data_IF_077373678369
#
_entry.id   IF_077373678369
#
_cell.length_a   1.000
_cell.length_b   1.000
_cell.length_c   1.000
_cell.angle_alpha   90.00
_cell.angle_beta   90.00
_cell.angle_gamma   90.00
#
_symmetry.space_group_name_H-M   'P 1'
#
loop_
_entity.id
_entity.type
_entity.pdbx_description
1 polymer ?
#
# COMPACT_ATOMS: atom_id res chain seq x y z
N UNK A 1 6.61 -8.80 4.57
CA UNK A 1 7.64 -7.69 4.26
C UNK A 1 8.42 -8.17 2.72
N UNK A 2 9.18 -6.93 2.37
CA UNK A 2 9.98 -7.37 0.95
C UNK A 2 10.99 -8.39 0.65
N UNK A 3 11.55 -8.48 2.07
CA UNK A 3 12.66 -9.47 1.85
C UNK A 3 12.29 -11.00 2.36
N UNK A 4 11.26 -10.52 3.34
CA UNK A 4 10.25 -12.55 2.68
C UNK A 4 9.99 -13.04 1.44
N UNK A 5 9.50 -11.73 0.54
CA UNK A 5 9.01 -11.55 -1.03
C UNK A 5 9.95 -12.41 -1.81
N UNK A 6 10.83 -11.64 -1.17
CA UNK A 6 12.19 -11.57 -1.90
C UNK A 6 13.08 -13.53 -1.97
N UNK A 7 12.66 -13.70 -0.38
CA UNK A 7 12.91 -15.15 -0.49
C UNK A 7 11.96 -16.19 -0.61
N UNK A 8 10.55 -15.93 -0.78
CA UNK A 8 9.74 -16.87 -1.24
C UNK A 8 9.70 -16.96 -2.91
N UNK A 9 10.18 -15.80 -3.99
CA UNK A 9 10.46 -15.70 -5.01
C UNK A 9 11.48 -16.78 -5.09
N UNK A 10 12.86 -16.53 -4.52
CA UNK A 10 14.35 -17.52 -4.42
C UNK A 10 13.98 -18.91 -4.36
N UNK A 11 12.77 -19.04 -3.16
CA UNK A 11 13.07 -20.68 -3.08
C UNK A 11 11.69 -21.22 -4.56
N UNK A 12 10.92 -20.66 -4.40
CA UNK A 12 10.00 -21.12 -5.92
C UNK A 12 11.49 -20.99 -7.03
N UNK A 13 11.97 -20.28 -7.19
CA UNK A 13 13.09 -20.15 -8.05
C UNK A 13 13.63 -21.66 -7.93
N UNK A 14 13.69 -22.47 -6.86
CA UNK A 14 14.59 -23.38 -6.33
C UNK A 14 14.24 -24.64 -6.91
N UNK A 15 12.78 -24.70 -6.29
CA UNK A 15 11.82 -25.26 -6.16
C UNK A 15 11.58 -26.01 -8.35
N UNK A 16 11.49 -24.90 -8.80
CA UNK A 16 10.91 -24.90 -10.04
C UNK A 16 12.74 -25.43 -11.44
N UNK A 17 13.74 -25.22 -10.60
CA UNK A 17 14.47 -24.93 -11.46
C UNK A 17 15.02 -23.98 -12.24
N UNK A 18 14.55 -22.64 -12.05
CA UNK A 18 14.49 -21.67 -12.59
C UNK A 18 15.11 -20.00 -11.45
N UNK A 19 16.58 -20.60 -10.89
CA UNK A 19 16.99 -19.74 -10.02
C UNK A 19 17.21 -18.20 -10.96
N UNK A 20 17.74 -18.40 -11.74
CA UNK A 20 18.90 -17.54 -12.86
C UNK A 20 17.16 -16.26 -12.75
N UNK A 21 15.70 -17.02 -13.20
CA UNK A 21 14.72 -15.69 -13.30
C UNK A 21 13.94 -15.36 -12.15
N UNK A 22 14.56 -16.29 -11.20
CA UNK A 22 13.52 -15.72 -9.54
C UNK A 22 14.97 -14.51 -8.97
N UNK A 23 16.26 -14.72 -9.39
CA UNK A 23 17.49 -13.97 -8.82
C UNK A 23 16.94 -12.50 -9.71
N UNK A 24 17.16 -12.66 -11.13
CA UNK A 24 16.68 -11.60 -12.03
C UNK A 24 15.45 -10.52 -11.45
N UNK A 25 13.88 -11.67 -10.85
CA UNK A 25 13.20 -10.80 -10.73
C UNK A 25 13.46 -9.55 -9.04
N UNK A 26 13.84 -10.72 -8.51
CA UNK A 26 14.36 -9.87 -7.21
C UNK A 26 15.19 -8.76 -7.36
N UNK A 27 16.58 -8.73 -8.30
CA UNK A 27 17.30 -7.78 -8.56
C UNK A 27 16.45 -6.79 -9.08
N UNK A 28 15.53 -7.18 -10.05
CA UNK A 28 14.49 -6.10 -10.35
C UNK A 28 13.65 -5.28 -9.11
N UNK A 29 12.96 -5.96 -8.68
CA UNK A 29 12.49 -5.75 -7.59
C UNK A 29 13.61 -4.57 -6.30
N UNK A 30 14.41 -4.94 -6.22
CA UNK A 30 15.11 -4.42 -5.38
C UNK A 30 15.75 -3.32 -5.72
N UNK A 31 16.18 -2.69 -7.76
CA UNK A 31 16.63 -1.93 -7.81
C UNK A 31 15.10 -0.56 -8.03
N UNK A 32 14.41 -1.12 -8.18
CA UNK A 32 12.87 -0.15 -8.41
C UNK A 32 12.88 0.19 -7.13
N UNK A 33 12.60 -0.47 -5.89
CA UNK A 33 12.90 -0.12 -4.62
C UNK A 33 14.03 1.36 -4.42
N UNK A 34 14.84 0.64 -4.99
CA UNK A 34 16.45 1.62 -4.37
C UNK A 34 15.79 3.36 -5.30
N UNK A 35 15.56 3.25 -6.48
CA UNK A 35 14.86 4.10 -7.26
C UNK A 35 14.02 5.05 -6.55
N UNK A 36 13.28 4.32 -6.27
CA UNK A 36 11.77 5.13 -5.42
C UNK A 36 12.00 5.74 -4.02
N UNK A 37 13.41 4.81 -3.06
CA UNK A 37 13.88 5.49 -2.11
C UNK A 37 14.21 6.86 -2.52
N UNK A 38 15.10 6.89 -2.96
CA UNK A 38 16.04 7.96 -3.67
C UNK A 38 15.54 9.35 -3.87
N UNK A 39 14.28 8.96 -4.55
CA UNK A 39 13.24 10.08 -5.39
C UNK A 39 12.29 10.37 -3.79
N UNK A 40 12.10 9.57 -2.99
CA UNK A 40 10.88 9.87 -1.97
C UNK A 40 12.58 10.09 -0.82
N UNK A 41 13.61 10.63 -0.65
CA UNK A 41 14.48 10.67 0.04
C UNK A 41 14.20 12.11 -0.14
N UNK A 42 14.17 12.99 -1.29
CA UNK A 42 14.20 14.46 -1.58
C UNK A 42 12.62 15.28 -1.53
N UNK A 43 12.22 14.49 -0.61
CA UNK A 43 10.53 14.52 -0.20
C UNK A 43 10.66 15.22 1.28
N UNK A 44 10.54 16.29 1.74
CA UNK A 44 10.86 16.78 3.36
C UNK A 44 9.66 16.35 4.00
N UNK A 45 7.89 16.41 3.51
CA UNK A 45 7.35 15.79 4.23
C UNK A 45 7.60 14.34 4.31
N UNK A 46 6.81 13.96 5.72
CA UNK A 46 6.92 12.05 5.41
C UNK A 46 5.23 11.99 5.77
N UNK A 47 4.29 11.55 4.92
CA UNK A 47 3.34 11.87 5.12
C UNK A 47 2.60 10.43 6.18
N UNK A 48 1.64 10.61 6.76
CA UNK A 48 0.86 9.71 7.62
C UNK A 48 -0.01 9.26 6.92
N UNK A 49 -0.15 7.74 7.14
CA UNK A 49 -0.83 6.80 6.23
C UNK A 49 -1.83 5.84 7.21
N UNK A 50 -2.85 5.24 6.96
CA UNK A 50 -3.47 4.20 6.97
C UNK A 50 -3.74 3.53 5.65
N UNK A 51 -3.89 2.24 6.05
CA UNK A 51 -4.02 1.11 4.54
C UNK A 51 -5.58 0.37 5.53
N UNK A 52 -6.56 0.76 4.27
CA UNK A 52 -8.12 0.01 5.04
C UNK A 52 -8.43 -0.62 3.83
N UNK A 53 -9.42 -1.55 3.81
CA UNK A 53 -10.12 -2.29 2.89
C UNK A 53 -11.32 -2.25 3.90
N UNK A 54 -12.97 -2.60 2.78
CA UNK A 54 -13.64 -2.71 3.21
C UNK A 54 -13.80 -4.20 3.06
N UNK A 55 -14.58 -5.12 4.23
CA UNK A 55 -14.72 -6.23 4.51
C UNK A 55 -16.24 -5.97 5.40
N UNK A 56 -17.31 -6.63 4.11
CA UNK A 56 -18.53 -6.99 5.02
C UNK A 56 -19.26 -5.57 5.23
N UNK A 57 -18.94 -4.53 4.45
CA UNK A 57 -19.41 -3.18 5.02
C UNK A 57 -19.00 -2.99 5.98
N UNK A 58 -18.09 -3.39 6.50
CA UNK A 58 -16.88 -2.79 7.74
C UNK A 58 -15.68 -2.57 7.10
N UNK A 59 -14.76 -1.26 7.76
CA UNK A 59 -13.66 -0.99 7.77
C UNK A 59 -12.82 -1.71 8.32
N UNK A 60 -11.50 -2.19 7.70
CA UNK A 60 -10.46 -2.86 7.99
C UNK A 60 -9.07 -1.96 8.51
N UNK A 61 -8.47 -1.66 9.22
CA UNK A 61 -7.31 -1.58 9.21
C UNK A 61 -6.54 -2.26 9.24
N UNK A 62 -5.38 -2.23 8.32
CA UNK A 62 -4.11 -3.32 8.34
C UNK A 62 -2.82 -2.80 8.96
N UNK A 63 -2.38 -4.00 9.36
CA UNK A 63 -0.81 -3.31 10.78
C UNK A 63 0.12 -3.94 9.66
N UNK A 64 1.32 -3.50 10.51
CA UNK A 64 2.71 -3.97 10.46
C UNK A 64 3.27 -4.89 9.75
N UNK A 65 2.40 -6.06 9.81
CA UNK A 65 2.58 -7.51 10.04
C UNK A 65 2.40 -7.53 8.12
N UNK A 66 2.15 -6.85 7.26
CA UNK A 66 1.53 -6.55 6.11
C UNK A 66 2.46 -6.31 4.94
N UNK A 67 2.74 -6.68 3.90
CA UNK A 67 3.80 -6.41 3.24
C UNK A 67 3.45 -4.87 2.38
N UNK A 68 2.26 -4.57 1.86
CA UNK A 68 1.87 -2.98 2.16
C UNK A 68 2.14 -1.77 3.17
N UNK A 69 2.44 -2.34 4.26
CA UNK A 69 3.06 -1.97 5.36
C UNK A 69 4.43 -1.67 5.33
N UNK A 70 4.81 -2.99 4.97
CA UNK A 70 6.27 -2.64 4.88
C UNK A 70 6.84 -1.38 3.82
N UNK A 71 6.34 -1.58 2.36
CA UNK A 71 6.33 -1.35 1.49
C UNK A 71 6.23 0.74 1.59
N UNK A 72 5.06 1.10 2.40
CA UNK A 72 4.99 2.70 2.96
C UNK A 72 6.42 2.61 3.87
N UNK A 73 6.72 2.35 4.57
CA UNK A 73 7.48 2.02 5.79
C UNK A 73 9.25 2.43 4.82
N UNK A 74 9.08 1.88 4.12
CA UNK A 74 10.84 1.76 3.07
C UNK A 74 10.76 2.99 2.28
N UNK A 75 9.42 3.32 1.91
CA UNK A 75 9.32 4.54 1.41
C UNK A 75 9.26 5.84 1.60
N UNK A 76 9.17 5.92 3.18
CA UNK A 76 9.36 6.74 4.15
C UNK A 76 8.05 7.12 4.46
N UNK A 77 6.94 6.61 4.13
CA UNK A 77 5.51 6.79 5.24
C UNK A 77 5.53 6.25 5.89
N UNK A 78 4.53 7.17 7.35
CA UNK A 78 3.90 6.87 8.57
C UNK A 78 2.93 6.26 9.10
N UNK A 79 3.00 4.97 9.16
CA UNK A 79 1.44 4.37 9.81
C UNK A 79 1.40 4.83 10.99
N UNK A 80 -0.03 4.98 10.85
CA UNK A 80 -1.01 5.77 12.37
C UNK A 80 -1.30 4.39 12.96
N UNK A 81 -1.20 3.36 12.70
CA UNK A 81 -2.44 2.03 13.55
C UNK A 81 -1.28 0.50 12.79
N UNK A 82 -0.96 0.04 14.17
CA UNK A 82 -0.10 -1.10 13.85
C UNK A 82 -0.51 -2.49 13.80
N UNK A 83 -1.71 -1.80 13.93
CA UNK A 83 -2.42 -3.77 14.04
C UNK A 83 -3.54 -3.85 13.33
N UNK A 84 -3.63 -4.89 12.74
CA UNK A 84 -5.19 -5.55 12.22
C UNK A 84 -6.09 -5.79 12.47
N UNK A 85 -6.89 -4.67 12.15
CA UNK A 85 -8.72 -4.69 13.09
C UNK A 85 -10.00 -4.11 12.66
N UNK A 86 -10.82 -4.02 13.14
CA UNK A 86 -12.00 -3.51 12.63
C UNK A 86 -11.45 -2.04 12.63
N UNK A 87 -12.34 -0.95 12.23
CA UNK A 87 -11.69 0.21 12.40
C UNK A 87 -13.02 1.36 12.53
N UNK A 88 -13.62 2.09 13.48
CA UNK A 88 -14.58 3.43 13.22
C UNK A 88 -14.04 4.55 11.84
N UNK A 89 -15.06 5.25 11.78
CA UNK A 89 -15.12 6.91 11.17
C UNK A 89 -14.24 7.41 11.71
N UNK A 90 -15.07 7.40 13.82
CA UNK A 90 -14.45 8.39 14.53
C UNK A 90 -12.49 8.08 14.58
N UNK A 91 -12.24 6.91 14.52
CA UNK A 91 -10.98 7.14 14.71
C UNK A 91 -9.91 6.95 13.38
N UNK A 92 -10.84 7.21 12.57
CA UNK A 92 -10.10 7.54 11.03
C UNK A 92 -9.86 8.80 11.31
N UNK A 93 -11.12 9.81 11.73
CA UNK A 93 -11.11 10.99 12.24
C UNK A 93 -10.20 11.32 13.54
N UNK A 94 -9.98 10.55 14.44
CA UNK A 94 -8.69 10.96 15.41
C UNK A 94 -7.54 10.47 15.16
N UNK A 95 -7.33 9.74 14.28
CA UNK A 95 -5.71 9.55 13.77
C UNK A 95 -5.54 10.88 12.76
N UNK A 96 -6.26 11.43 11.61
CA UNK A 96 -5.77 12.03 10.45
C UNK A 96 -4.92 12.29 9.55
N UNK A 97 -5.21 11.61 9.29
CA UNK A 97 -4.16 10.57 8.07
C UNK A 97 -3.87 11.75 7.04
N UNK A 98 -2.72 11.34 6.16
CA UNK A 98 -2.66 12.73 5.30
C UNK A 98 -2.95 11.52 3.99
N UNK A 99 -2.99 10.82 3.89
CA UNK A 99 -2.81 9.70 2.99
C UNK A 99 -3.88 8.18 3.23
N UNK A 100 -5.28 7.87 2.56
CA UNK A 100 -5.60 6.89 3.01
C UNK A 100 -4.73 5.89 1.59
N UNK A 101 -4.58 4.11 2.00
CA UNK A 101 -4.72 3.28 0.76
C UNK A 101 -5.70 2.66 0.92
N UNK A 102 -6.99 2.26 0.15
CA UNK A 102 -8.05 1.59 -0.06
C UNK A 102 -7.30 0.21 -0.60
N UNK A 103 -7.38 -0.72 0.02
CA UNK A 103 -7.02 -2.46 -0.24
C UNK A 103 -7.99 -2.84 -0.94
N UNK A 104 -8.02 -3.26 -2.54
CA UNK A 104 -9.27 -3.43 -3.17
C UNK A 104 -8.55 -5.41 -3.71
N UNK A 105 -9.60 -6.12 -3.29
CA UNK A 105 -9.47 -7.83 -3.86
C UNK A 105 -9.72 -7.59 -5.55
N UNK A 106 -9.52 -8.78 -6.11
CA UNK A 106 -9.31 -9.07 -7.51
C UNK A 106 -10.90 -9.33 -7.69
N UNK A 107 -11.59 -9.78 -6.63
CA UNK A 107 -13.49 -9.39 -6.81
C UNK A 107 -13.83 -8.49 -6.62
N UNK A 108 -13.43 -7.64 -6.17
CA UNK A 108 -14.27 -5.91 -5.99
C UNK A 108 -13.60 -5.01 -7.03
N UNK A 109 -12.45 -5.39 -7.81
CA UNK A 109 -11.74 -4.90 -8.58
C UNK A 109 -12.61 -4.14 -9.75
N UNK A 110 -13.78 -4.69 -10.42
CA UNK A 110 -14.66 -3.47 -10.67
C UNK A 110 -15.23 -2.26 -10.46
N UNK A 111 -15.56 -2.58 -9.28
CA UNK A 111 -15.80 -1.67 -8.36
C UNK A 111 -15.17 -0.83 -7.56
N UNK A 112 -13.94 -1.47 -7.54
CA UNK A 112 -12.65 0.33 -6.97
C UNK A 112 -13.10 1.64 -7.11
N UNK A 113 -13.70 2.26 -8.04
CA UNK A 113 -13.93 3.52 -8.18
C UNK A 113 -15.30 3.67 -7.01
N UNK A 114 -16.35 2.84 -7.15
CA UNK A 114 -17.19 2.68 -5.85
C UNK A 114 -17.22 2.82 -4.77
N UNK A 115 -16.39 1.75 -4.18
CA UNK A 115 -15.62 1.87 -3.19
C UNK A 115 -14.76 3.03 -2.01
N UNK A 116 -13.90 3.59 -3.27
CA UNK A 116 -13.24 4.95 -2.99
C UNK A 116 -14.27 6.04 -2.64
N UNK A 117 -14.85 5.96 -3.98
CA UNK A 117 -16.15 7.10 -3.77
C UNK A 117 -17.13 7.02 -2.63
N UNK A 118 -17.68 5.99 -2.06
CA UNK A 118 -17.81 5.56 -0.81
C UNK A 118 -17.56 5.71 0.50
N UNK A 119 -15.49 6.15 0.88
CA UNK A 119 -15.07 6.36 1.53
C UNK A 119 -15.12 8.41 1.70
N UNK A 120 -14.69 8.30 0.06
CA UNK A 120 -14.66 9.58 0.25
C UNK A 120 -15.78 11.00 0.32
N UNK A 121 -17.35 10.29 0.26
CA UNK A 121 -18.61 11.05 0.12
C UNK A 121 -19.06 10.56 1.73
N UNK A 122 -18.35 9.75 2.81
CA UNK A 122 -18.38 9.44 3.73
C UNK A 122 -18.83 10.58 5.26
N UNK A 123 -20.19 10.86 4.96
CA UNK A 123 -20.24 12.59 5.43
C UNK A 123 -19.17 12.98 7.14
N UNK A 124 -19.24 11.94 7.77
CA UNK A 124 -18.53 11.92 9.05
C UNK A 124 -17.11 12.36 9.08
N UNK A 125 -16.23 12.18 7.62
CA UNK A 125 -15.09 12.18 6.94
C UNK A 125 -14.87 13.40 6.21
N UNK A 126 -15.56 14.18 6.17
CA UNK A 126 -15.70 15.31 5.23
C UNK A 126 -14.63 16.73 5.40
N UNK A 127 -14.72 16.68 6.88
CA UNK A 127 -13.62 17.61 7.29
C UNK A 127 -12.00 16.99 7.07
N UNK A 128 -11.98 15.48 7.20
CA UNK A 128 -10.27 15.28 6.52
C UNK A 128 -9.61 15.83 5.64
N UNK A 129 -8.44 16.62 5.64
CA UNK A 129 -7.67 17.16 4.59
C UNK A 129 -7.18 16.07 3.42
N UNK A 130 -7.44 15.00 3.78
CA UNK A 130 -6.54 13.85 3.35
C UNK A 130 -8.22 13.58 1.76
N UNK A 131 -9.48 13.75 2.54
CA UNK A 131 -11.15 13.17 1.74
C UNK A 131 -11.04 14.54 1.43
N UNK A 132 -10.82 15.89 1.36
CA UNK A 132 -10.89 17.09 0.55
C UNK A 132 -10.08 17.32 -0.51
N UNK A 133 -8.70 16.75 -0.25
CA UNK A 133 -7.90 16.68 -1.53
C UNK A 133 -7.91 15.36 -2.18
N UNK A 134 -8.50 14.38 -1.82
CA UNK A 134 -8.85 13.22 -2.77
C UNK A 134 -7.75 12.33 -2.31
N UNK A 135 -7.11 12.40 -0.91
CA UNK A 135 -5.70 11.30 -1.22
C UNK A 135 -6.17 10.17 -0.74
N UNK A 136 -6.61 9.72 -1.41
CA UNK A 136 -6.79 8.07 -1.06
C UNK A 136 -6.78 7.01 -2.31
N UNK A 137 -6.17 6.65 -2.08
CA UNK A 137 -5.51 5.96 -3.64
C UNK A 137 -5.76 4.48 -2.92
N UNK A 138 -6.39 3.34 -4.53
CA UNK A 138 -6.61 2.42 -4.60
C UNK A 138 -5.21 1.55 -4.80
N UNK A 139 -5.48 0.52 -3.77
CA UNK A 139 -4.11 -0.39 -4.16
C UNK A 139 -4.36 -1.90 -3.86
N UNK A 140 -4.64 -2.67 -5.34
CA UNK A 140 -4.73 -3.80 -5.52
C UNK A 140 -4.52 -4.89 -4.52
N UNK A 141 -5.16 -5.84 -4.10
CA UNK A 141 -4.73 -6.90 -2.95
C UNK A 141 -3.25 -7.76 -3.61
N UNK A 142 -3.17 -7.90 -5.00
CA UNK A 142 -2.18 -8.61 -5.26
C UNK A 142 -0.90 -8.10 -5.72
N UNK A 143 -0.93 -6.30 -5.82
CA UNK A 143 0.05 -5.99 -5.25
C UNK A 143 0.49 -5.58 -4.32
N UNK A 144 0.03 -5.48 -3.37
CA UNK A 144 0.38 -5.14 -2.09
C UNK A 144 0.30 -5.77 -1.09
N UNK A 145 -0.16 -7.53 -1.23
CA UNK A 145 -0.11 -8.54 0.10
C UNK A 145 0.10 -9.67 -0.58
N UNK A 146 -0.01 -9.61 -2.39
CA UNK A 146 0.65 -11.45 -2.66
C UNK A 146 2.24 -11.44 -3.06
N UNK A 147 2.61 -12.22 -2.94
CA UNK A 147 4.28 -12.06 -3.79
C UNK A 147 4.37 -12.38 -5.14
N UNK A 148 5.04 -11.73 -5.57
CA UNK A 148 5.47 -12.06 -7.22
C UNK A 148 5.87 -10.98 -7.45
N UNK A 149 5.86 -10.95 -9.20
CA UNK A 149 6.49 -9.86 -10.18
C UNK A 149 5.94 -8.83 -9.95
N UNK A 150 4.36 -8.42 -9.49
CA UNK A 150 3.31 -7.18 -9.30
C UNK A 150 3.96 -6.30 -8.37
N UNK A 151 4.88 -7.09 -7.37
CA UNK A 151 5.69 -6.56 -6.13
C UNK A 151 6.06 -4.94 -6.46
N UNK A 152 7.16 -5.05 -7.78
CA UNK A 152 7.00 -3.72 -7.90
C UNK A 152 5.75 -2.59 -8.33
N UNK A 153 4.79 -3.13 -8.83
CA UNK A 153 4.13 -2.45 -9.44
C UNK A 153 3.61 -1.71 -8.28
N UNK A 154 3.12 -2.66 -6.98
CA UNK A 154 2.38 -2.63 -5.70
C UNK A 154 3.34 -0.73 -5.13
N UNK A 155 4.90 -1.08 -4.81
CA UNK A 155 5.72 -0.42 -4.42
C UNK A 155 5.66 1.32 -5.57
N UNK A 156 5.48 1.56 -6.86
CA UNK A 156 5.31 2.12 -7.30
C UNK A 156 3.87 2.55 -6.97
N UNK A 157 2.80 2.31 -7.12
CA UNK A 157 1.56 2.85 -6.29
C UNK A 157 1.33 3.43 -5.19
N UNK A 158 2.23 2.66 -4.18
CA UNK A 158 2.09 3.06 -3.01
C UNK A 158 3.13 4.61 -3.26
N UNK A 159 4.52 4.37 -3.76
CA UNK A 159 5.22 5.91 -4.33
C UNK A 159 4.52 7.23 -4.13
N UNK A 160 3.96 6.45 -5.84
CA UNK A 160 2.82 7.83 -6.04
C UNK A 160 1.22 8.43 -5.23
N UNK A 161 1.53 7.17 -4.40
CA UNK A 161 -0.35 7.89 -3.34
C UNK A 161 0.64 8.85 -1.83
N UNK A 162 2.27 8.25 -1.60
CA UNK A 162 2.66 8.87 -0.97
C UNK A 162 3.47 10.31 -0.97
N UNK A 163 3.92 10.48 -2.45
CA UNK A 163 4.64 11.47 -3.30
C UNK A 163 3.84 11.67 -5.00
N UNK A 164 2.71 12.19 -5.33
CA UNK A 164 1.88 12.08 -6.21
C UNK A 164 3.29 12.60 -7.83
N UNK A 165 4.28 13.26 -6.90
CA UNK A 165 4.87 13.70 -8.13
C UNK A 165 6.63 13.11 -8.33
N UNK A 166 6.62 11.82 -7.54
CA UNK A 166 7.46 10.89 -7.78
C UNK A 166 7.10 10.13 -9.22
N UNK A 167 8.72 9.51 -10.19
CA UNK A 167 8.27 9.55 -11.17
C UNK A 167 9.14 7.67 -11.13
#
# INVERSE_FOLDING_TARGET
TLEHEYKVIQDLGKLFQVEDKADSIVTSIRKRLTDLQEQASREKDKPSVMIVQYMSNKLVNWGDDYLQADMVKKLGGRLLLHTKGYITEEEILKQKPDVIFLMVTEWDYDKKENLRSQLLHTPSLNSLPCIQKERVYILPLYEGQYSGVRTAEGLEHVAKGLYPDIR
#
